data_IF_632558555227
#
_entry.id   IF_632558555227
#
_cell.length_a   1.000
_cell.length_b   1.000
_cell.length_c   1.000
_cell.angle_alpha   90.00
_cell.angle_beta   90.00
_cell.angle_gamma   90.00
#
_symmetry.space_group_name_H-M   'P 1'
#
loop_
_entity.id
_entity.type
_entity.pdbx_description
1 polymer ?
#
# COMPACT_ATOMS: atom_id res chain seq x y z
N UNK A 1 44.98 -24.83 -20.51
CA UNK A 1 43.23 -23.92 -20.28
C UNK A 1 43.04 -23.65 -19.14
N UNK A 2 42.55 -23.09 -18.24
CA UNK A 2 41.75 -22.62 -17.48
C UNK A 2 40.15 -22.80 -17.54
N UNK A 3 39.23 -23.02 -17.22
CA UNK A 3 38.19 -23.31 -17.65
C UNK A 3 37.51 -22.15 -16.87
N UNK A 4 37.14 -21.26 -17.13
CA UNK A 4 36.11 -19.99 -16.73
C UNK A 4 34.84 -20.47 -16.13
N UNK A 5 34.67 -20.84 -15.21
CA UNK A 5 33.51 -21.24 -14.48
C UNK A 5 32.64 -19.86 -14.42
N UNK A 6 31.83 -20.13 -15.35
CA UNK A 6 30.51 -18.48 -15.97
C UNK A 6 29.86 -18.33 -14.56
N UNK A 7 29.30 -19.52 -13.73
CA UNK A 7 28.32 -20.22 -12.67
C UNK A 7 28.79 -19.09 -11.96
N UNK A 8 29.90 -18.92 -11.51
CA UNK A 8 30.26 -18.23 -10.23
C UNK A 8 30.04 -16.39 -10.02
N UNK A 9 29.87 -15.91 -11.65
CA UNK A 9 29.95 -14.43 -11.97
C UNK A 9 28.95 -13.93 -12.12
N UNK A 10 27.39 -15.17 -12.04
CA UNK A 10 26.55 -14.14 -12.38
C UNK A 10 25.65 -14.21 -11.03
N UNK A 11 26.25 -14.71 -9.75
CA UNK A 11 25.90 -15.04 -8.69
C UNK A 11 26.08 -13.96 -7.49
N UNK A 12 26.91 -12.93 -7.58
CA UNK A 12 27.30 -11.45 -7.20
C UNK A 12 26.55 -10.39 -7.03
N UNK A 13 25.51 -10.41 -8.08
CA UNK A 13 24.64 -9.58 -8.24
C UNK A 13 23.31 -9.48 -7.63
N UNK A 14 23.41 -10.05 -6.64
CA UNK A 14 22.19 -10.10 -5.66
C UNK A 14 21.27 -9.18 -5.06
N UNK A 15 20.75 -8.46 -6.01
CA UNK A 15 19.58 -8.09 -5.54
C UNK A 15 18.30 -8.98 -5.22
N UNK A 16 18.49 -9.35 -3.93
CA UNK A 16 17.29 -10.28 -3.74
C UNK A 16 16.39 -9.71 -4.19
N UNK A 17 15.93 -10.23 -5.49
CA UNK A 17 14.34 -9.99 -6.16
C UNK A 17 13.85 -10.54 -4.70
N UNK A 18 12.95 -10.03 -3.60
CA UNK A 18 12.13 -10.61 -3.37
C UNK A 18 11.21 -10.85 -3.51
N UNK A 19 10.71 -12.40 -3.96
CA UNK A 19 9.86 -13.10 -3.96
C UNK A 19 8.55 -12.43 -3.86
N UNK A 20 8.25 -12.05 -4.53
CA UNK A 20 6.79 -11.32 -4.30
C UNK A 20 5.69 -12.63 -3.88
N UNK A 21 5.86 -12.69 -2.86
CA UNK A 21 5.05 -13.98 -2.58
C UNK A 21 3.84 -13.85 -2.87
N UNK A 22 3.11 -12.79 -2.53
CA UNK A 22 1.65 -12.76 -2.18
C UNK A 22 1.15 -11.43 -3.06
N UNK A 23 0.09 -11.37 -3.55
CA UNK A 23 -0.96 -10.06 -4.02
C UNK A 23 -0.83 -9.35 -3.22
N UNK A 24 0.03 -7.83 -3.08
CA UNK A 24 0.43 -7.05 -2.28
C UNK A 24 -0.06 -5.29 -2.89
N UNK A 25 -0.69 -4.83 -1.68
CA UNK A 25 -1.49 -3.01 -1.68
C UNK A 25 -0.10 -2.43 -0.54
N UNK A 26 0.55 -1.78 -1.18
CA UNK A 26 1.73 -0.78 0.04
C UNK A 26 1.18 0.49 -0.33
N UNK A 27 0.53 1.24 0.86
CA UNK A 27 0.60 2.61 1.21
C UNK A 27 1.94 3.14 1.52
N UNK A 28 2.19 4.40 0.42
CA UNK A 28 3.16 4.86 0.25
C UNK A 28 3.31 6.12 0.53
N UNK A 29 4.18 6.71 1.97
CA UNK A 29 4.14 7.59 2.95
C UNK A 29 4.55 8.72 2.10
N UNK A 30 5.47 8.28 1.31
CA UNK A 30 5.90 9.53 0.24
C UNK A 30 4.85 9.90 -1.18
N UNK A 31 3.93 9.45 -1.34
CA UNK A 31 2.75 10.17 -2.41
C UNK A 31 1.67 10.18 -2.14
N UNK A 32 1.45 10.23 -0.78
CA UNK A 32 -0.42 10.31 -0.39
C UNK A 32 -0.73 9.17 -1.17
N UNK A 33 -0.58 7.94 -1.47
CA UNK A 33 -1.19 7.08 -2.07
C UNK A 33 -0.81 5.72 -2.19
N UNK A 34 -1.16 5.08 -3.20
CA UNK A 34 -1.10 3.16 -2.97
C UNK A 34 0.19 2.73 -4.21
N UNK A 35 0.22 1.80 -3.95
CA UNK A 35 1.43 0.77 -4.98
C UNK A 35 0.76 -0.68 -4.80
N UNK A 36 0.38 -1.32 -6.13
CA UNK A 36 0.12 -2.77 -6.75
C UNK A 36 1.32 -3.23 -6.90
N UNK A 37 1.73 -4.58 -6.41
CA UNK A 37 2.94 -5.25 -7.02
C UNK A 37 1.91 -6.15 -8.18
N UNK A 38 3.14 -6.64 -9.24
CA UNK A 38 2.53 -7.45 -10.09
C UNK A 38 1.74 -8.09 -9.90
N UNK A 39 1.93 -9.18 -8.58
CA UNK A 39 0.59 -10.03 -7.99
C UNK A 39 -0.97 -9.63 -8.52
N UNK A 40 -0.96 -8.54 -7.50
CA UNK A 40 -1.74 -8.01 -6.96
C UNK A 40 -2.54 -6.75 -8.48
N UNK A 41 -1.94 -6.46 -9.88
CA UNK A 41 -1.99 -6.24 -11.09
C UNK A 41 -3.01 -7.34 -11.29
N UNK A 42 -2.35 -8.17 -11.56
CA UNK A 42 -2.99 -9.75 -12.35
C UNK A 42 -4.07 -10.04 -11.98
N UNK A 43 -3.75 -10.19 -10.09
CA UNK A 43 -5.08 -10.68 -9.32
C UNK A 43 -6.68 -9.85 -9.81
N UNK A 44 -6.09 -8.71 -9.74
CA UNK A 44 -7.53 -7.70 -10.10
C UNK A 44 -7.69 -7.62 -11.90
N UNK A 45 -6.87 -8.34 -12.49
CA UNK A 45 -6.93 -8.21 -13.73
C UNK A 45 -7.37 -6.66 -14.33
N UNK A 46 -6.12 -5.65 -13.97
CA UNK A 46 -6.06 -4.51 -14.17
C UNK A 46 -4.77 -4.04 -15.30
N UNK A 47 -5.03 -3.61 -16.14
CA UNK A 47 -3.83 -2.62 -17.25
C UNK A 47 -3.64 -1.71 -16.58
N UNK A 48 -2.49 -1.57 -15.89
CA UNK A 48 -1.57 -0.11 -15.46
C UNK A 48 -1.96 0.83 -16.92
N UNK A 49 -2.17 2.31 -16.49
CA UNK A 49 -2.27 3.49 -17.55
C UNK A 49 -3.27 3.60 -18.04
N UNK A 50 -4.60 2.30 -17.86
CA UNK A 50 -5.78 2.50 -18.52
C UNK A 50 -7.07 1.76 -17.60
N UNK A 51 -6.84 1.35 -16.19
CA UNK A 51 -7.84 0.44 -15.46
C UNK A 51 -8.17 1.52 -14.39
N UNK A 52 -9.05 0.94 -13.76
CA UNK A 52 -9.38 1.60 -12.73
C UNK A 52 -9.21 0.95 -11.43
N UNK A 53 -8.89 1.34 -9.99
CA UNK A 53 -9.65 0.31 -8.77
C UNK A 53 -10.41 1.46 -8.08
N UNK A 54 -11.34 0.76 -6.96
CA UNK A 54 -12.21 1.33 -6.40
C UNK A 54 -11.87 0.61 -4.86
N UNK A 55 -11.86 1.73 -3.86
CA UNK A 55 -11.60 0.90 -2.42
C UNK A 55 -12.92 1.85 -1.74
N UNK A 56 -13.25 0.56 -0.98
CA UNK A 56 -14.76 1.13 -0.56
C UNK A 56 -15.01 -0.01 1.12
N UNK A 57 -15.74 0.51 2.29
CA UNK A 57 -15.98 0.00 3.45
C UNK A 57 -16.02 -1.65 3.15
N UNK A 58 -15.79 -2.54 3.72
CA UNK A 58 -16.74 -3.95 4.22
C UNK A 58 -17.78 -3.73 4.67
N UNK A 59 -18.46 -4.53 3.79
CA UNK A 59 -20.02 -4.82 3.88
C UNK A 59 -20.36 -4.96 5.30
N UNK A 60 -19.39 -5.89 6.08
CA UNK A 60 -19.90 -6.07 7.23
C UNK A 60 -18.68 -5.43 8.15
N UNK A 61 -18.58 -4.44 7.74
CA UNK A 61 -17.81 -3.54 8.73
C UNK A 61 -19.05 -2.81 9.83
N UNK A 62 -18.39 -2.16 10.98
CA UNK A 62 -19.46 -1.61 11.73
C UNK A 62 -18.38 -0.30 12.59
N UNK A 63 -19.19 0.29 13.31
CA UNK A 63 -18.10 1.37 14.15
C UNK A 63 -16.90 0.63 15.28
N UNK A 64 -16.99 -0.33 15.31
CA UNK A 64 -16.00 -1.36 15.91
C UNK A 64 -15.27 -2.07 15.34
N UNK A 65 -15.08 -2.25 14.04
CA UNK A 65 -14.59 -2.57 13.13
C UNK A 65 -13.39 -1.81 13.16
N UNK A 66 -12.25 -3.07 13.42
CA UNK A 66 -9.97 -2.44 13.41
C UNK A 66 -10.49 -1.86 11.66
N UNK A 67 -9.31 -0.62 11.60
CA UNK A 67 -8.80 -0.54 10.45
C UNK A 67 -8.63 -0.79 9.45
N UNK A 68 -7.88 -2.16 10.01
CA UNK A 68 -7.38 -3.26 9.07
C UNK A 68 -8.17 -4.25 8.53
N UNK A 69 -9.43 -4.42 8.96
CA UNK A 69 -10.82 -5.16 8.67
C UNK A 69 -11.80 -4.14 7.44
N UNK A 70 -11.55 -2.87 7.54
CA UNK A 70 -12.37 -2.00 7.17
C UNK A 70 -12.35 -1.86 5.85
N UNK A 71 -11.36 -1.82 4.78
CA UNK A 71 -11.35 -1.87 3.70
C UNK A 71 -11.72 -2.49 2.63
N UNK A 72 -11.86 -2.61 1.40
CA UNK A 72 -11.96 -3.67 0.61
C UNK A 72 -11.46 -2.96 -0.80
N UNK A 73 -10.94 -3.55 -1.65
CA UNK A 73 -10.71 -3.17 -3.20
C UNK A 73 -10.92 -4.26 -4.41
N UNK A 74 -11.29 -3.73 -5.41
CA UNK A 74 -11.75 -3.98 -6.97
C UNK A 74 -11.45 -3.50 -7.53
N UNK A 75 -11.16 -3.76 -8.99
CA UNK A 75 -11.41 -3.50 -10.45
C UNK A 75 -12.42 -2.36 -10.65
N UNK A 76 -12.24 -1.64 -10.58
CA UNK A 76 -13.20 -0.46 -11.36
C UNK A 76 -13.67 -0.10 -12.82
N UNK A 77 -14.24 -0.85 -13.73
CA UNK A 77 -14.71 -0.75 -14.89
C UNK A 77 -16.15 -0.47 -15.15
N UNK A 78 -16.54 0.14 -14.86
CA UNK A 78 -18.13 1.01 -14.54
C UNK A 78 -17.89 2.55 -14.62
N UNK A 79 -18.88 2.61 -14.60
CA UNK A 79 -19.29 4.69 -14.96
C UNK A 79 -21.16 4.81 -13.99
N UNK A 80 -21.11 5.96 -13.07
CA UNK A 80 -22.28 6.24 -12.70
C UNK A 80 -23.37 6.30 -13.48
N UNK A 81 -24.52 6.61 -13.11
CA UNK A 81 -25.65 7.01 -13.88
C UNK A 81 -25.21 8.18 -14.71
N UNK A 82 -24.52 9.13 -14.05
CA UNK A 82 -24.09 10.52 -14.99
C UNK A 82 -22.74 9.85 -16.41
N UNK A 83 -22.51 8.79 -16.33
CA UNK A 83 -21.71 8.34 -17.71
C UNK A 83 -20.09 8.50 -16.46
N UNK A 84 -19.72 9.08 -15.66
CA UNK A 84 -18.92 9.11 -15.20
C UNK A 84 -17.73 8.07 -14.60
N UNK A 85 -16.60 7.97 -15.36
CA UNK A 85 -16.23 6.70 -14.93
C UNK A 85 -15.53 6.63 -13.31
N UNK A 86 -15.53 5.11 -12.38
CA UNK A 86 -15.49 5.19 -11.08
C UNK A 86 -14.60 4.95 -11.13
N UNK A 87 -13.79 4.83 -9.61
CA UNK A 87 -12.50 4.70 -8.90
C UNK A 87 -11.04 5.50 -9.21
N UNK A 88 -9.84 5.01 -8.75
CA UNK A 88 -8.87 5.86 -9.14
C UNK A 88 -8.23 5.26 -9.93
N UNK A 89 -7.73 5.96 -11.03
CA UNK A 89 -7.20 5.73 -12.12
C UNK A 89 -5.66 4.99 -11.93
N UNK A 90 -4.97 3.52 -12.14
CA UNK A 90 -3.58 3.18 -11.62
C UNK A 90 -2.76 3.22 -12.80
N UNK A 91 -1.92 3.84 -12.18
CA UNK A 91 -0.62 4.69 -13.33
C UNK A 91 0.37 3.43 -13.81
N UNK A 92 1.01 4.11 -15.08
CA UNK A 92 1.88 2.73 -15.43
C UNK A 92 2.93 2.64 -14.47
N UNK A 93 2.99 3.27 -13.45
CA UNK A 93 3.68 2.78 -12.32
C UNK A 93 3.06 2.00 -11.19
N UNK A 94 1.75 1.61 -11.59
CA UNK A 94 0.89 0.93 -10.66
C UNK A 94 0.62 1.18 -9.30
N UNK A 95 0.29 3.06 -9.45
CA UNK A 95 0.25 3.74 -8.20
C UNK A 95 -0.89 4.74 -8.09
N UNK A 96 -2.09 4.88 -7.63
CA UNK A 96 -2.96 5.17 -7.78
C UNK A 96 -3.33 5.84 -5.91
N UNK A 97 -4.18 7.21 -6.45
CA UNK A 97 -4.48 7.53 -5.12
C UNK A 97 -6.21 7.79 -4.73
N UNK A 98 -6.24 7.17 -3.64
CA UNK A 98 -7.43 7.18 -2.78
C UNK A 98 -7.55 7.96 -1.24
N UNK A 99 -7.48 9.36 -1.34
CA UNK A 99 -7.14 10.15 -0.42
C UNK A 99 -7.62 9.74 0.90
N UNK A 100 -8.92 9.50 1.00
CA UNK A 100 -9.80 9.46 2.18
C UNK A 100 -9.22 7.90 2.39
N UNK A 101 -9.35 6.78 1.91
CA UNK A 101 -8.94 5.90 2.63
C UNK A 101 -7.46 5.65 2.77
N UNK A 102 -6.70 6.36 1.79
CA UNK A 102 -5.07 6.66 2.60
C UNK A 102 -4.91 6.92 3.95
N UNK A 103 -6.01 7.72 4.32
CA UNK A 103 -5.60 8.85 5.75
C UNK A 103 -6.29 8.50 6.62
N UNK A 104 -7.58 7.62 6.55
CA UNK A 104 -7.94 6.79 7.49
C UNK A 104 -6.84 5.42 7.85
N UNK A 105 -6.57 5.01 6.87
CA UNK A 105 -5.28 3.70 7.19
C UNK A 105 -4.16 4.78 7.60
N UNK A 106 -3.40 5.61 7.18
CA UNK A 106 -2.30 5.84 8.04
C UNK A 106 -2.43 6.46 9.43
N UNK A 107 -4.05 7.27 9.98
CA UNK A 107 -3.92 7.51 11.20
C UNK A 107 -5.08 7.05 11.97
N UNK A 108 -5.32 5.30 11.38
CA UNK A 108 -5.93 4.53 11.99
C UNK A 108 -7.08 4.74 12.37
N UNK A 109 -8.18 5.78 11.98
CA UNK A 109 -9.38 6.21 12.14
C UNK A 109 -10.02 6.36 10.70
N UNK A 110 -10.86 5.82 10.86
CA UNK A 110 -12.14 5.77 9.42
C UNK A 110 -12.48 6.61 9.20
N UNK A 111 -12.91 7.86 10.11
CA UNK A 111 -13.55 8.91 9.92
C UNK A 111 -13.11 10.24 9.41
N UNK A 112 -11.54 9.69 9.37
CA UNK A 112 -10.90 10.89 8.60
C UNK A 112 -11.03 10.94 6.86
N UNK A 113 -11.65 12.45 6.58
CA UNK A 113 -11.71 12.57 4.90
C UNK A 113 -10.95 13.05 4.43
N UNK A 114 -9.74 13.48 5.21
CA UNK A 114 -8.53 13.48 4.64
C UNK A 114 -7.31 14.39 5.83
N UNK A 115 -6.20 14.12 5.56
CA UNK A 115 -5.42 14.37 6.41
C UNK A 115 -4.23 15.72 5.38
N UNK A 116 -3.75 16.69 6.29
CA UNK A 116 -2.66 17.64 5.75
C UNK A 116 -1.62 16.66 6.35
N UNK A 117 -0.31 18.00 6.17
CA UNK A 117 0.91 17.36 6.83
C UNK A 117 1.15 17.37 8.32
N UNK A 118 0.07 18.49 9.11
CA UNK A 118 -0.01 19.05 10.31
C UNK A 118 -1.05 18.28 10.89
N UNK A 119 -1.72 17.71 10.31
CA UNK A 119 -2.60 16.04 10.94
C UNK A 119 -1.22 14.67 11.06
N UNK A 120 -0.93 14.75 10.21
CA UNK A 120 0.19 13.34 10.15
C UNK A 120 1.40 13.88 11.43
N UNK A 121 2.03 14.84 11.38
CA UNK A 121 3.24 15.59 12.55
C UNK A 121 1.97 15.01 13.53
N UNK A 122 1.09 15.69 13.82
CA UNK A 122 0.53 15.20 14.96
C UNK A 122 0.13 14.02 15.36
N UNK A 123 -0.40 12.86 14.53
CA UNK A 123 -0.46 11.49 14.81
C UNK A 123 0.85 11.19 14.81
N UNK A 124 1.90 11.59 14.69
CA UNK A 124 3.11 10.72 14.50
C UNK A 124 3.85 10.08 13.73
N UNK A 125 3.12 10.20 12.57
CA UNK A 125 3.37 9.86 11.19
C UNK A 125 3.76 10.07 10.51
N UNK A 126 4.80 11.70 10.71
CA UNK A 126 5.55 12.30 10.00
C UNK A 126 6.74 12.76 11.19
N UNK A 127 8.19 13.00 10.77
CA UNK A 127 8.98 13.55 11.50
C UNK A 127 9.65 14.83 10.79
N UNK A 128 9.43 16.15 11.03
CA UNK A 128 10.21 17.21 10.24
C UNK A 128 9.07 17.46 8.83
N UNK A 129 9.82 16.86 7.96
CA UNK A 129 9.32 17.03 6.27
C UNK A 129 9.44 16.04 5.82
N UNK A 130 9.26 14.90 6.37
CA UNK A 130 9.17 13.26 6.21
C UNK A 130 8.34 12.16 7.10
N UNK A 131 7.71 11.69 5.63
CA UNK A 131 6.41 10.70 6.43
C UNK A 131 7.05 8.95 6.96
N UNK A 132 7.04 8.51 8.12
CA UNK A 132 7.53 8.01 8.83
C UNK A 132 7.37 6.35 8.44
N UNK A 133 5.98 5.99 7.91
CA UNK A 133 5.08 4.88 7.90
C UNK A 133 5.20 4.19 6.17
N UNK A 134 5.21 3.79 6.02
CA UNK A 134 4.97 2.59 4.78
C UNK A 134 4.14 1.09 5.56
N UNK A 135 2.87 1.17 5.04
CA UNK A 135 1.98 -0.38 5.03
C UNK A 135 1.82 -0.72 3.98
N UNK A 136 2.30 -2.19 4.40
CA UNK A 136 2.32 -3.26 3.00
C UNK A 136 0.86 -4.36 3.86
N UNK A 137 0.17 -4.65 2.78
CA UNK A 137 -1.24 -5.72 2.71
C UNK A 137 -1.48 -6.41 1.94
N UNK A 138 -1.68 -7.47 2.23
CA UNK A 138 -1.75 -8.79 1.47
C UNK A 138 -3.01 -8.58 0.58
N UNK A 139 -3.62 -8.76 -0.50
CA UNK A 139 -5.28 -9.23 -1.13
C UNK A 139 -5.30 -10.61 -1.18
N UNK A 140 -6.26 -10.70 -0.15
CA UNK A 140 -7.27 -12.01 -0.36
C UNK A 140 -8.49 -11.87 -0.73
N UNK A 141 -9.17 -13.03 -1.55
CA UNK A 141 -10.67 -13.16 -1.84
C UNK A 141 -11.56 -12.47 -0.73
N UNK A 142 -12.43 -11.62 -0.71
CA UNK A 142 -13.44 -11.00 -0.13
C UNK A 142 -14.43 -12.93 0.41
N UNK A 143 -14.77 -13.80 -0.58
CA UNK A 143 -15.79 -14.27 -1.08
C UNK A 143 -15.04 -15.05 -2.28
N UNK A 144 -15.61 -16.35 -2.29
CA UNK A 144 -14.80 -17.65 -3.86
C UNK A 144 -15.93 -16.78 -4.70
N UNK A 145 -16.88 -16.07 -4.81
CA UNK A 145 -17.44 -15.48 -6.50
C UNK A 145 -17.71 -13.96 -5.76
N UNK A 146 -18.23 -13.28 -7.23
CA UNK A 146 -18.26 -11.80 -7.76
C UNK A 146 -18.83 -11.17 -6.45
N UNK A 147 -19.17 -10.33 -5.84
CA UNK A 147 -20.03 -9.31 -5.34
C UNK A 147 -20.88 -8.38 -5.87
N UNK A 148 -22.13 -7.58 -6.11
CA UNK A 148 -22.44 -6.52 -6.66
C UNK A 148 -21.75 -5.51 -5.65
N UNK A 149 -20.81 -4.48 -6.42
CA UNK A 149 -20.18 -3.56 -5.86
C UNK A 149 -21.13 -2.03 -6.28
N UNK A 150 -21.86 -2.36 -7.26
CA UNK A 150 -22.76 -1.26 -7.97
C UNK A 150 -24.24 -1.47 -8.42
N UNK A 151 -25.06 -0.88 -8.97
CA UNK A 151 -26.30 -1.31 -9.16
C UNK A 151 -26.06 -2.53 -10.58
N UNK A 152 -26.50 -3.57 -11.06
CA UNK A 152 -25.87 -4.73 -11.82
C UNK A 152 -24.45 -4.44 -11.86
N UNK A 153 -23.19 -4.33 -11.25
CA UNK A 153 -22.05 -4.36 -11.21
C UNK A 153 -21.37 -5.35 -10.37
N UNK A 154 -21.25 -6.96 -10.64
CA UNK A 154 -20.48 -7.35 -9.90
C UNK A 154 -19.47 -7.87 -10.34
N UNK A 155 -18.30 -8.03 -9.10
CA UNK A 155 -16.51 -7.57 -9.68
C UNK A 155 -16.36 -8.98 -8.06
N UNK A 156 -15.16 -9.64 -8.50
CA UNK A 156 -14.11 -9.81 -7.17
C UNK A 156 -13.70 -8.59 -6.63
N UNK A 157 -14.22 -9.25 -5.17
CA UNK A 157 -13.70 -8.18 -4.20
C UNK A 157 -12.87 -8.57 -3.48
N UNK A 158 -11.69 -7.97 -2.82
CA UNK A 158 -10.30 -8.48 -2.00
C UNK A 158 -10.33 -7.82 -0.46
N UNK A 159 -10.08 -8.34 -0.13
CA UNK A 159 -9.72 -7.39 1.59
C UNK A 159 -8.33 -7.50 1.65
N UNK A 160 -8.10 -6.41 2.38
CA UNK A 160 -6.33 -5.85 2.91
C UNK A 160 -6.11 -6.61 4.52
N UNK A 161 -5.04 -7.43 4.35
CA UNK A 161 -4.59 -8.69 5.08
C UNK A 161 -3.21 -8.38 5.69
N UNK A 162 -2.97 -9.32 6.77
CA UNK A 162 -1.32 -8.78 7.05
C UNK A 162 -1.00 -7.82 6.91
N UNK A 163 -1.31 -6.65 7.21
CA UNK A 163 -0.78 -5.69 7.52
C UNK A 163 0.67 -5.40 8.67
N UNK A 164 1.49 -4.25 7.52
CA UNK A 164 2.58 -4.94 8.03
C UNK A 164 3.49 -3.32 7.66
N UNK A 165 3.73 -2.74 9.23
CA UNK A 165 4.04 -0.90 9.04
C UNK A 165 5.63 -1.40 9.25
N UNK A 166 6.30 -0.07 8.50
CA UNK A 166 7.28 -0.13 8.49
C UNK A 166 8.04 1.19 8.65
N UNK A 167 8.59 1.94 9.94
CA UNK A 167 9.16 3.18 10.32
C UNK A 167 10.25 3.39 9.02
N UNK A 168 9.98 4.55 8.39
CA UNK A 168 11.16 5.17 7.65
C UNK A 168 12.16 5.90 8.70
N UNK A 169 12.95 5.29 8.62
CA UNK A 169 14.51 6.29 8.94
C UNK A 169 14.98 7.42 8.03
N UNK A 170 14.97 8.66 8.11
CA UNK A 170 15.04 9.73 7.51
C UNK A 170 16.73 9.22 6.69
N UNK A 171 17.34 9.49 5.51
CA UNK A 171 18.73 9.31 4.98
C UNK A 171 19.15 10.35 5.65
N UNK A 172 20.23 10.14 6.85
CA UNK A 172 21.08 11.42 7.48
C UNK A 172 21.12 11.49 8.86
N UNK A 173 20.14 10.59 9.74
CA UNK A 173 20.24 10.71 11.32
C UNK A 173 21.14 9.71 11.15
N UNK A 174 22.01 9.76 11.36
CA UNK A 174 23.47 9.58 12.08
C UNK A 174 22.95 9.23 13.78
N UNK A 175 22.70 8.66 14.39
CA UNK A 175 22.89 8.71 15.58
C UNK A 175 23.95 8.60 15.89
N UNK A 176 24.44 9.77 16.37
CA UNK A 176 25.51 10.66 17.06
C UNK A 176 25.53 9.65 18.32
N UNK A 177 26.26 8.63 17.99
CA UNK A 177 26.68 7.79 19.63
C UNK A 177 27.30 8.63 20.50
N UNK A 178 27.10 9.52 21.52
CA UNK A 178 27.97 9.93 22.35
C UNK A 178 28.38 8.95 23.03
N UNK A 179 29.75 8.63 22.26
CA UNK A 179 30.50 7.76 23.47
C UNK A 179 31.31 8.52 24.74
N UNK A 180 30.73 8.30 25.64
CA UNK A 180 30.81 8.37 27.23
C UNK A 180 32.83 8.02 27.37
N UNK A 181 33.16 8.92 27.20
CA UNK A 181 34.99 8.41 27.55
C UNK A 181 35.02 8.72 29.30
N UNK A 182 34.52 7.30 29.85
CA UNK A 182 34.53 7.67 31.45
C UNK A 182 36.48 7.74 31.48
N UNK A 183 37.09 8.52 31.34
CA UNK A 183 38.42 9.33 31.98
C UNK A 183 38.68 8.51 33.96
N UNK A 184 38.88 7.56 34.11
CA UNK A 184 39.45 6.82 35.31
C UNK A 184 40.59 7.67 35.60
N UNK A 185 40.74 8.37 36.37
CA UNK A 185 41.87 8.97 37.35
C UNK A 185 42.75 7.94 38.00
#
# INVERSE_FOLDING_TARGET
MKSVNFKSAFVKSGTKTVSEAAPQLVLLSTYNGFKLNNLAVNLLGITPGKDRVVMFDNFDADESTPIEERFLIARADFTDEDGIEQGALVSKLKTFNYSQVYSAMLLGNPEVQSCSVADLQNAGKMDGKIALSTITMELVPYQDTPVEIAEGVERMVYKLVNWNEKAHTPKGSQEEVEVEVEVED
#
